data_IF_793620436148
#
_entry.id   IF_793620436148
#
_cell.length_a   1.000
_cell.length_b   1.000
_cell.length_c   1.000
_cell.angle_alpha   90.00
_cell.angle_beta   90.00
_cell.angle_gamma   90.00
#
_symmetry.space_group_name_H-M   'P 1'
#
loop_
_entity.id
_entity.type
_entity.pdbx_description
1 polymer ?
#
# COMPACT_ATOMS: atom_id res chain seq x y z
N UNK A 1 14.00 -40.05 9.45
CA UNK A 1 13.11 -39.92 8.07
C UNK A 1 12.36 -38.23 8.57
N UNK A 2 13.06 -37.21 7.89
CA UNK A 2 13.19 -35.95 8.58
C UNK A 2 11.84 -35.25 7.88
N UNK A 3 11.00 -34.39 8.40
CA UNK A 3 10.03 -33.68 7.85
C UNK A 3 10.77 -32.68 7.83
N UNK A 4 10.69 -32.13 6.44
CA UNK A 4 11.26 -31.03 5.53
C UNK A 4 9.38 -29.95 5.76
N UNK A 5 9.37 -28.84 6.43
CA UNK A 5 8.55 -28.60 6.50
C UNK A 5 8.97 -27.65 4.98
N UNK A 6 7.94 -27.38 4.35
CA UNK A 6 8.39 -26.53 3.52
C UNK A 6 8.08 -24.71 3.47
N UNK A 7 8.91 -24.31 3.66
CA UNK A 7 9.22 -22.30 3.64
C UNK A 7 8.50 -21.91 2.51
N UNK A 8 7.10 -20.92 2.89
CA UNK A 8 6.11 -20.77 1.77
C UNK A 8 7.28 -19.27 1.33
N UNK A 9 7.37 -19.33 -0.25
CA UNK A 9 8.48 -17.95 -0.65
C UNK A 9 7.43 -16.64 -0.42
N UNK A 10 6.27 -16.22 -0.64
CA UNK A 10 5.66 -15.46 -0.08
C UNK A 10 6.72 -14.16 0.57
N UNK A 11 6.75 -15.29 1.86
CA UNK A 11 7.28 -14.32 3.28
C UNK A 11 8.58 -14.13 3.39
N UNK A 12 9.38 -14.71 1.69
CA UNK A 12 11.11 -14.07 1.96
C UNK A 12 10.63 -12.50 1.40
N UNK A 13 10.01 -11.91 0.50
CA UNK A 13 9.50 -11.24 0.09
C UNK A 13 9.15 -10.16 1.14
N UNK A 14 8.19 -10.29 2.00
CA UNK A 14 7.97 -9.39 2.96
C UNK A 14 9.00 -9.67 3.94
N UNK A 15 9.48 -10.35 4.37
CA UNK A 15 10.29 -10.71 5.32
C UNK A 15 11.55 -9.39 4.64
N UNK A 16 12.30 -9.54 3.47
CA UNK A 16 13.25 -9.02 3.11
C UNK A 16 12.44 -7.31 3.36
N UNK A 17 11.36 -6.97 2.91
CA UNK A 17 11.00 -5.54 2.94
C UNK A 17 10.89 -5.10 4.67
N UNK A 18 10.81 -5.96 5.42
CA UNK A 18 10.63 -6.03 6.81
C UNK A 18 11.90 -5.95 7.80
N UNK A 19 13.18 -6.23 6.82
CA UNK A 19 14.38 -6.43 7.58
C UNK A 19 14.88 -4.56 6.67
N UNK A 20 14.43 -4.27 5.83
CA UNK A 20 14.65 -2.94 5.15
C UNK A 20 14.04 -1.66 5.95
N UNK A 21 12.46 -1.81 6.21
CA UNK A 21 12.01 -0.87 7.37
C UNK A 21 12.59 -1.17 8.58
N UNK A 22 12.88 -2.16 8.88
CA UNK A 22 13.29 -2.12 10.87
C UNK A 22 15.26 -1.21 10.84
N UNK A 23 16.06 -1.15 9.43
CA UNK A 23 16.78 -0.08 9.09
C UNK A 23 17.03 1.23 9.18
N UNK A 24 15.64 1.48 8.54
CA UNK A 24 15.17 2.99 8.33
C UNK A 24 14.97 3.37 9.60
N UNK A 25 14.38 2.73 10.54
CA UNK A 25 13.22 3.13 11.80
C UNK A 25 14.64 3.27 12.82
N UNK A 26 15.77 1.85 12.80
CA UNK A 26 16.97 2.18 13.78
C UNK A 26 18.04 3.53 13.42
N UNK A 27 17.77 4.11 12.46
CA UNK A 27 18.46 5.26 12.02
C UNK A 27 18.30 6.59 12.93
N UNK A 28 17.18 7.01 13.50
CA UNK A 28 16.17 7.87 13.79
C UNK A 28 16.78 8.02 15.42
N UNK A 29 16.99 7.15 16.19
CA UNK A 29 17.71 7.33 17.64
C UNK A 29 18.66 7.85 17.57
N UNK A 30 18.54 9.41 17.72
CA UNK A 30 20.08 10.16 18.31
C UNK A 30 19.70 9.95 19.99
N UNK A 31 20.71 9.79 21.01
CA UNK A 31 20.64 9.56 21.91
C UNK A 31 20.69 10.73 22.96
N UNK A 32 19.63 11.35 23.54
CA UNK A 32 19.15 12.69 24.28
C UNK A 32 20.44 12.40 25.36
N UNK A 33 21.23 12.86 25.56
CA UNK A 33 22.60 13.47 26.74
C UNK A 33 21.59 14.33 27.52
N UNK A 34 22.25 13.73 28.89
CA UNK A 34 21.81 14.38 30.43
C UNK A 34 21.75 15.78 30.72
N UNK A 35 20.83 15.89 31.63
CA UNK A 35 20.78 17.12 32.07
C UNK A 35 21.83 17.53 33.56
N UNK A 36 22.14 18.15 33.47
CA UNK A 36 22.49 19.00 35.07
C UNK A 36 21.75 20.14 36.14
N UNK A 37 21.67 20.18 37.06
CA UNK A 37 20.83 20.74 38.34
C UNK A 37 20.87 22.25 38.30
N UNK A 38 20.13 22.91 38.34
CA UNK A 38 19.51 24.59 38.94
C UNK A 38 20.46 25.62 39.74
N UNK A 39 20.53 26.81 38.82
CA UNK A 39 20.88 27.35 40.06
C UNK A 39 20.08 29.04 39.57
N UNK A 40 19.51 29.89 40.49
CA UNK A 40 18.90 31.30 40.38
C UNK A 40 19.47 32.57 39.88
N UNK A 41 19.03 33.66 39.32
CA UNK A 41 18.79 34.99 39.73
C UNK A 41 18.36 35.76 38.90
N UNK A 42 17.34 37.09 39.16
CA UNK A 42 16.21 37.82 39.10
C UNK A 42 16.66 39.07 38.07
N UNK A 43 15.70 39.82 37.22
CA UNK A 43 15.16 41.25 37.22
C UNK A 43 15.34 41.39 36.14
N UNK A 44 14.16 41.67 35.28
CA UNK A 44 13.51 43.11 35.10
C UNK A 44 13.71 43.60 33.45
N UNK A 45 12.73 44.08 32.78
CA UNK A 45 12.98 45.29 31.97
C UNK A 45 13.07 44.96 30.53
N UNK A 46 11.99 44.80 29.66
CA UNK A 46 10.84 45.74 28.90
C UNK A 46 9.83 45.00 27.99
N UNK A 47 8.65 45.77 28.00
CA UNK A 47 7.36 46.35 27.15
C UNK A 47 7.64 45.13 25.96
N UNK A 48 5.73 44.87 26.12
CA UNK A 48 4.57 45.20 25.34
C UNK A 48 4.52 44.43 23.37
N UNK A 49 4.56 43.90 23.76
CA UNK A 49 3.36 43.52 22.33
C UNK A 49 1.90 42.65 22.29
N UNK A 50 1.29 43.08 21.86
CA UNK A 50 -0.55 41.98 21.96
C UNK A 50 -0.48 41.13 21.47
N UNK A 51 -0.87 39.57 21.36
CA UNK A 51 -0.87 38.33 20.84
C UNK A 51 -1.77 38.39 19.62
N UNK A 52 -1.53 38.11 18.45
CA UNK A 52 -2.16 37.51 17.60
C UNK A 52 -2.20 36.22 17.69
N UNK A 53 -3.80 36.18 17.96
CA UNK A 53 -4.74 34.52 18.11
C UNK A 53 -4.10 33.38 16.94
N UNK A 54 -2.87 32.88 16.51
CA UNK A 54 -2.69 31.73 15.74
C UNK A 54 -3.83 30.86 16.83
N UNK A 55 -5.03 30.70 16.21
CA UNK A 55 -5.77 29.51 16.43
C UNK A 55 -4.94 28.44 15.42
N UNK A 56 -3.77 27.45 16.34
CA UNK A 56 -3.45 26.38 16.45
C UNK A 56 -4.47 25.16 16.78
N UNK A 57 -5.30 24.75 15.53
CA UNK A 57 -6.33 23.58 15.46
C UNK A 57 -5.58 22.39 16.30
N UNK A 58 -5.69 22.41 17.40
CA UNK A 58 -5.63 21.10 17.88
C UNK A 58 -6.05 19.64 17.46
N UNK A 59 -4.99 19.00 17.03
CA UNK A 59 -5.79 17.62 16.88
C UNK A 59 -6.32 17.27 18.31
N UNK A 60 -7.82 17.50 17.86
CA UNK A 60 -8.61 16.48 18.66
C UNK A 60 -8.27 15.23 18.58
N UNK A 61 -7.39 14.49 19.83
CA UNK A 61 -7.20 13.40 19.62
C UNK A 61 -8.56 12.71 20.23
N UNK A 62 -9.43 12.13 19.51
CA UNK A 62 -11.16 11.48 19.49
C UNK A 62 -10.32 10.27 19.96
N UNK A 63 -10.38 10.06 22.17
CA UNK A 63 -9.89 9.25 23.13
C UNK A 63 -10.94 8.21 22.60
N UNK A 64 -11.61 7.90 21.98
CA UNK A 64 -12.21 6.90 21.27
C UNK A 64 -11.39 5.99 20.55
N UNK A 65 -10.61 6.61 19.63
CA UNK A 65 -9.91 5.68 18.87
C UNK A 65 -8.37 4.93 19.50
N UNK A 66 -8.26 5.46 20.40
CA UNK A 66 -6.85 5.23 21.96
C UNK A 66 -7.66 3.49 22.53
N UNK A 67 -9.27 4.15 23.02
CA UNK A 67 -9.93 2.81 23.63
C UNK A 67 -10.47 2.02 23.05
N UNK A 68 -10.86 2.33 21.56
CA UNK A 68 -11.64 1.00 20.93
C UNK A 68 -10.92 -0.47 21.03
N UNK A 69 -10.98 -1.33 21.10
CA UNK A 69 -10.56 -2.57 21.47
C UNK A 69 -10.51 -2.88 19.23
N UNK A 70 -9.29 -3.02 18.85
CA UNK A 70 -8.43 -3.19 17.75
C UNK A 70 -9.21 -4.67 16.77
N UNK A 71 -9.72 -5.38 17.74
CA UNK A 71 -10.71 -6.68 17.84
C UNK A 71 -11.98 -6.52 17.04
N UNK A 72 -12.55 -4.96 17.34
CA UNK A 72 -14.01 -4.81 16.94
C UNK A 72 -13.97 -3.86 15.57
N UNK A 73 -12.96 -3.27 15.06
CA UNK A 73 -13.29 -2.81 13.97
C UNK A 73 -13.82 -3.36 12.59
N UNK A 74 -14.17 -3.04 12.08
CA UNK A 74 -14.60 -3.55 10.43
C UNK A 74 -13.92 -2.68 9.51
N UNK A 75 -13.17 -3.42 8.59
CA UNK A 75 -12.14 -3.16 7.37
C UNK A 75 -13.19 -3.36 6.29
N UNK A 76 -13.33 -2.22 5.29
CA UNK A 76 -13.74 -2.12 3.80
C UNK A 76 -12.44 -1.42 2.74
N UNK A 77 -12.17 -2.55 2.14
CA UNK A 77 -11.94 -1.72 0.87
C UNK A 77 -12.57 -1.64 -0.40
N UNK A 78 -12.31 -0.59 -1.25
CA UNK A 78 -12.97 -0.32 -2.53
C UNK A 78 -11.82 0.19 -3.58
N UNK A 79 -12.31 -0.29 -4.91
CA UNK A 79 -11.42 0.11 -5.72
C UNK A 79 -12.05 1.26 -6.42
N UNK A 80 -11.16 2.34 -6.26
CA UNK A 80 -11.74 3.77 -6.38
C UNK A 80 -10.82 3.96 -7.78
N UNK A 81 -9.57 3.74 -8.21
CA UNK A 81 -9.08 3.69 -9.99
C UNK A 81 -9.11 1.94 -10.20
N UNK A 82 -9.94 1.70 -11.24
CA UNK A 82 -9.39 0.48 -11.71
C UNK A 82 -8.29 0.51 -12.93
N UNK A 83 -7.84 -0.15 -13.16
CA UNK A 83 -6.80 -0.44 -14.13
C UNK A 83 -8.02 -0.64 -15.51
N UNK A 84 -7.73 0.21 -16.88
CA UNK A 84 -7.88 -0.10 -17.93
C UNK A 84 -7.66 -1.05 -18.93
N UNK A 85 -6.37 -1.24 -18.94
CA UNK A 85 -5.23 -2.01 -20.03
C UNK A 85 -3.86 -1.67 -19.33
N UNK A 86 -3.04 -3.38 -20.19
CA UNK A 86 -1.84 -2.98 -20.14
C UNK A 86 -1.30 -3.72 -21.89
N UNK A 87 0.17 -3.58 -21.94
CA UNK A 87 0.81 -4.46 -22.98
C UNK A 87 1.40 -5.94 -22.04
N UNK A 88 1.34 -6.82 -22.64
CA UNK A 88 1.71 -8.18 -22.75
C UNK A 88 3.36 -8.06 -22.90
N UNK A 89 4.07 -8.11 -22.04
CA UNK A 89 5.57 -8.33 -22.10
C UNK A 89 6.03 -9.71 -22.92
N UNK A 90 5.72 -10.76 -22.35
CA UNK A 90 6.17 -12.01 -22.71
C UNK A 90 7.50 -12.45 -22.18
N UNK A 91 8.49 -12.55 -23.09
CA UNK A 91 9.94 -13.05 -22.20
C UNK A 91 10.51 -11.49 -22.42
N UNK A 92 10.18 -9.99 -22.41
CA UNK A 92 11.18 -9.73 -22.14
C UNK A 92 10.92 -8.62 -21.28
N UNK A 93 11.65 -9.45 -20.28
CA UNK A 93 11.15 -8.97 -18.80
C UNK A 93 11.53 -7.47 -18.12
N UNK A 94 12.84 -6.95 -19.31
CA UNK A 94 13.08 -5.34 -19.23
C UNK A 94 12.21 -4.95 -19.82
N UNK A 95 10.91 -4.76 -20.98
CA UNK A 95 10.16 -4.09 -21.63
C UNK A 95 8.69 -4.29 -20.73
N UNK A 96 8.76 -4.47 -19.51
CA UNK A 96 7.98 -4.38 -18.61
C UNK A 96 6.68 -3.20 -18.66
N UNK A 97 5.16 -2.92 -19.30
CA UNK A 97 4.67 -1.79 -19.49
C UNK A 97 3.63 -2.27 -18.04
N UNK A 98 3.73 -1.09 -17.22
CA UNK A 98 2.68 -1.31 -16.16
C UNK A 98 1.10 -1.40 -16.50
N UNK A 99 0.01 -1.36 -15.71
CA UNK A 99 -1.41 -1.27 -15.58
C UNK A 99 -1.38 0.41 -15.95
N UNK A 100 -2.45 0.73 -16.87
CA UNK A 100 -2.77 2.11 -16.71
C UNK A 100 -4.51 2.08 -16.91
N UNK A 101 -4.77 3.24 -15.96
CA UNK A 101 -4.42 3.89 -14.61
C UNK A 101 -3.91 3.18 -14.00
N UNK A 102 -3.08 2.79 -12.82
CA UNK A 102 -2.85 2.54 -12.02
C UNK A 102 -3.59 2.13 -10.58
N UNK A 103 -3.99 0.73 -10.04
CA UNK A 103 -4.62 0.52 -9.18
C UNK A 103 -4.40 1.59 -7.79
N UNK A 104 -5.75 1.96 -7.46
CA UNK A 104 -5.75 2.19 -6.50
C UNK A 104 -7.14 1.68 -5.88
N UNK A 105 -6.60 1.55 -4.25
CA UNK A 105 -7.78 1.01 -3.41
C UNK A 105 -7.87 2.01 -2.53
N UNK A 106 -9.48 2.49 -1.74
CA UNK A 106 -9.28 2.96 -0.85
C UNK A 106 -9.70 2.45 0.45
N UNK A 107 -9.05 2.47 1.58
CA UNK A 107 -9.44 1.55 2.90
C UNK A 107 -10.41 2.60 4.22
N UNK A 108 -11.43 1.95 4.53
CA UNK A 108 -12.19 2.56 5.53
C UNK A 108 -12.62 2.19 6.59
N UNK A 109 -12.11 2.11 7.65
CA UNK A 109 -11.98 1.92 8.91
C UNK A 109 -12.82 2.44 9.89
N UNK A 110 -13.68 1.29 10.49
CA UNK A 110 -15.24 1.74 10.77
C UNK A 110 -15.04 1.30 12.44
N UNK A 111 -15.68 1.79 13.19
CA UNK A 111 -15.43 1.53 14.81
C UNK A 111 -16.53 0.45 15.15
N UNK A 112 -16.88 -0.13 16.63
CA UNK A 112 -17.98 -0.74 16.77
C UNK A 112 -19.54 0.00 16.73
N UNK A 113 -19.62 1.59 16.77
CA UNK A 113 -20.63 2.33 16.68
C UNK A 113 -20.43 2.81 15.18
N UNK A 114 -19.96 2.16 13.90
CA UNK A 114 -20.22 2.54 12.75
C UNK A 114 -19.32 3.85 11.99
N UNK A 115 -18.78 4.45 13.05
CA UNK A 115 -18.08 5.53 13.05
C UNK A 115 -17.06 5.26 12.01
N UNK A 116 -16.34 6.05 10.46
CA UNK A 116 -15.17 6.24 10.30
C UNK A 116 -14.18 6.90 11.38
N UNK A 117 -13.05 5.98 11.34
CA UNK A 117 -12.06 6.16 12.14
C UNK A 117 -10.57 5.93 11.37
N UNK A 118 -9.61 7.04 11.72
CA UNK A 118 -8.33 6.78 11.12
C UNK A 118 -7.41 5.90 12.36
N UNK A 119 -6.90 4.37 11.98
CA UNK A 119 -6.33 3.66 13.58
C UNK A 119 -4.23 3.94 13.08
N UNK A 120 -4.03 5.04 13.66
CA UNK A 120 -2.71 5.83 13.28
C UNK A 120 -1.78 4.34 13.92
N UNK A 121 -2.31 4.13 15.45
CA UNK A 121 -1.00 2.98 15.33
C UNK A 121 -0.95 1.78 14.91
N UNK A 122 -2.41 1.25 14.12
CA UNK A 122 -2.19 -0.11 13.35
C UNK A 122 -1.72 0.16 11.75
N UNK A 123 -1.55 1.38 11.25
CA UNK A 123 -1.62 1.42 10.18
C UNK A 123 -0.44 1.26 9.34
N UNK A 124 0.38 0.95 10.45
CA UNK A 124 1.92 0.74 9.85
C UNK A 124 2.14 -0.98 9.60
N UNK A 125 0.80 -1.73 10.03
CA UNK A 125 0.94 -3.12 10.08
C UNK A 125 -0.21 -3.88 9.24
N UNK A 126 -0.47 -2.33 8.37
CA UNK A 126 -1.62 -2.94 7.29
C UNK A 126 -1.13 -2.83 5.82
N UNK A 127 -1.26 -4.21 5.43
CA UNK A 127 -0.38 -4.35 4.57
C UNK A 127 -1.76 -4.80 2.94
N UNK A 128 -1.55 -4.28 1.90
CA UNK A 128 -2.32 -4.67 0.86
C UNK A 128 -1.87 -5.74 -0.01
N UNK A 129 -2.13 -6.42 -0.56
CA UNK A 129 -1.51 -7.54 -1.32
C UNK A 129 -2.79 -7.64 -2.88
N UNK A 130 -1.61 -7.87 -3.87
CA UNK A 130 -2.45 -8.49 -5.11
C UNK A 130 -2.51 -10.17 -5.25
N UNK A 131 -3.72 -10.10 -6.07
CA UNK A 131 -3.62 -11.60 -6.96
C UNK A 131 -4.49 -11.01 -7.85
N UNK A 132 -4.06 -12.07 -8.72
CA UNK A 132 -4.69 -12.20 -10.62
C UNK A 132 -5.60 -13.24 -10.69
N UNK A 133 -6.72 -13.10 -11.08
CA UNK A 133 -7.64 -14.21 -11.59
C UNK A 133 -8.05 -13.60 -13.15
N UNK A 134 -8.90 -14.65 -13.58
CA UNK A 134 -9.49 -14.74 -15.00
C UNK A 134 -10.35 -13.67 -15.04
N UNK A 135 -10.60 -13.08 -16.66
CA UNK A 135 -11.56 -11.64 -16.74
C UNK A 135 -12.85 -11.92 -16.23
N UNK A 136 -13.64 -12.83 -16.49
CA UNK A 136 -14.56 -13.61 -15.64
C UNK A 136 -14.70 -13.54 -13.79
N UNK A 137 -13.56 -13.47 -13.26
CA UNK A 137 -13.20 -13.69 -11.97
C UNK A 137 -12.94 -14.63 -11.16
N UNK A 138 -13.40 -16.24 -12.11
CA UNK A 138 -14.06 -17.82 -11.40
C UNK A 138 -12.54 -18.42 -11.01
N UNK A 139 -11.39 -18.10 -12.25
CA UNK A 139 -10.10 -18.63 -11.88
C UNK A 139 -8.68 -18.25 -11.17
N UNK A 140 -8.91 -17.92 -10.32
CA UNK A 140 -7.26 -17.58 -9.57
C UNK A 140 -6.23 -18.06 -10.58
N UNK A 141 -5.14 -16.74 -10.96
CA UNK A 141 -4.67 -17.26 -11.82
C UNK A 141 -3.36 -16.82 -11.45
N UNK A 142 -3.27 -16.75 -9.85
CA UNK A 142 -1.82 -16.45 -9.37
C UNK A 142 -1.30 -17.62 -8.17
N UNK A 143 -0.51 -18.55 -8.47
CA UNK A 143 -0.04 -19.53 -7.49
C UNK A 143 -0.07 -21.07 -7.95
N UNK A 144 -0.58 -21.00 -9.33
CA UNK A 144 -1.18 -22.59 -9.11
C UNK A 144 -0.98 -23.39 -10.14
N UNK A 145 0.58 -23.16 -10.94
CA UNK A 145 0.84 -24.03 -12.19
C UNK A 145 2.39 -24.48 -11.59
N UNK A 146 2.65 -24.31 -10.37
CA UNK A 146 4.26 -24.40 -10.06
C UNK A 146 4.79 -25.29 -9.02
N UNK A 147 3.84 -25.56 -7.95
CA UNK A 147 3.81 -26.61 -7.36
C UNK A 147 4.22 -27.92 -7.70
N UNK A 148 5.00 -28.23 -7.94
CA UNK A 148 6.15 -29.84 -8.69
C UNK A 148 6.47 -29.68 -10.16
N UNK A 149 6.40 -29.24 -10.48
CA UNK A 149 6.60 -28.73 -11.65
C UNK A 149 7.50 -27.11 -11.96
N UNK A 150 8.94 -27.41 -12.04
CA UNK A 150 9.70 -25.92 -11.32
C UNK A 150 9.29 -24.81 -12.16
N UNK A 151 9.44 -24.06 -11.41
CA UNK A 151 9.37 -22.12 -11.89
C UNK A 151 9.65 -21.98 -13.38
N UNK A 152 10.77 -22.57 -13.69
CA UNK A 152 11.49 -22.25 -15.33
C UNK A 152 10.84 -22.96 -16.10
N UNK A 153 9.64 -23.42 -15.87
CA UNK A 153 8.59 -24.14 -17.23
C UNK A 153 7.51 -23.83 -17.09
N UNK A 154 6.59 -23.00 -16.39
CA UNK A 154 5.72 -21.80 -16.55
C UNK A 154 6.17 -20.55 -15.11
N UNK A 155 6.58 -19.57 -16.17
CA UNK A 155 6.82 -18.11 -14.92
C UNK A 155 5.28 -17.87 -14.20
N UNK A 156 5.20 -16.78 -13.46
CA UNK A 156 4.20 -16.28 -13.26
C UNK A 156 3.49 -15.34 -14.44
N UNK A 157 2.30 -14.88 -14.37
CA UNK A 157 1.60 -14.01 -15.01
C UNK A 157 2.03 -12.47 -14.90
N UNK A 158 1.94 -12.41 -13.18
CA UNK A 158 1.93 -11.30 -12.52
C UNK A 158 2.74 -10.95 -12.17
N UNK A 159 3.22 -9.15 -12.19
CA UNK A 159 4.54 -8.93 -11.72
C UNK A 159 4.76 -7.20 -11.56
N UNK A 160 5.57 -6.85 -10.70
CA UNK A 160 5.60 -5.36 -10.46
C UNK A 160 6.11 -5.40 -8.87
N UNK A 161 5.38 -4.58 -8.42
CA UNK A 161 5.31 -4.21 -7.13
C UNK A 161 3.66 -4.51 -6.61
N UNK A 162 3.75 -6.05 -6.09
CA UNK A 162 1.99 -6.42 -5.48
C UNK A 162 2.04 -5.98 -4.07
N UNK A 163 2.52 -5.45 -3.60
CA UNK A 163 2.34 -4.94 -2.04
C UNK A 163 2.44 -3.66 -1.48
N UNK A 164 1.57 -3.35 -0.98
CA UNK A 164 1.68 -1.87 -0.53
C UNK A 164 1.05 -2.11 0.53
N UNK A 165 2.11 -0.25 0.88
CA UNK A 165 1.38 -0.04 2.41
C UNK A 165 0.37 1.17 2.67
N UNK A 166 -0.26 1.36 3.40
CA UNK A 166 -1.23 2.51 3.63
C UNK A 166 -0.28 3.90 3.28
N UNK A 167 -0.81 5.12 2.69
CA UNK A 167 -0.67 6.20 2.71
C UNK A 167 -1.69 6.89 2.48
N UNK A 168 -1.74 7.91 3.51
CA UNK A 168 -2.74 9.40 4.18
C UNK A 168 -2.56 10.25 3.15
N UNK A 169 -3.54 10.14 2.35
CA UNK A 169 -3.47 10.99 0.82
C UNK A 169 -5.25 11.96 0.90
N UNK A 170 -5.28 13.24 0.15
CA UNK A 170 -6.61 13.80 0.25
C UNK A 170 -6.52 13.39 -1.44
N UNK A 171 -8.21 13.02 -1.41
CA UNK A 171 -8.58 12.74 -2.38
C UNK A 171 -9.39 14.17 -3.55
N UNK A 172 -10.17 13.98 -4.42
CA UNK A 172 -10.21 14.91 -5.52
C UNK A 172 -11.03 16.29 -4.72
N UNK A 173 -11.56 15.78 -3.42
CA UNK A 173 -12.63 16.87 -2.92
C UNK A 173 -12.29 16.92 -1.58
N UNK A 174 -10.91 17.19 -1.67
CA UNK A 174 -9.85 17.87 -0.01
C UNK A 174 -10.17 16.77 0.97
N UNK A 175 -11.05 15.80 0.83
CA UNK A 175 -10.71 14.90 2.24
C UNK A 175 -9.70 14.05 2.13
N UNK A 176 -9.09 13.63 3.54
CA UNK A 176 -7.73 13.12 3.46
C UNK A 176 -8.71 11.42 3.93
N UNK A 177 -8.10 10.57 3.24
CA UNK A 177 -8.52 9.45 3.13
C UNK A 177 -7.37 8.39 3.46
N UNK A 178 -7.23 6.52 3.46
CA UNK A 178 -6.52 5.79 3.48
C UNK A 178 -6.50 5.41 2.01
N UNK A 179 -5.31 4.92 1.38
CA UNK A 179 -5.05 4.75 0.21
C UNK A 179 -3.88 3.38 0.08
N UNK A 180 -4.30 2.59 -0.71
CA UNK A 180 -3.00 1.79 -1.17
C UNK A 180 -2.95 1.94 -2.99
N UNK A 181 -1.88 1.98 -2.94
CA UNK A 181 -1.42 2.34 -4.32
C UNK A 181 -0.37 1.23 -5.32
N UNK A 182 -0.78 0.95 -6.47
CA UNK A 182 0.00 -0.12 -6.99
C UNK A 182 0.31 0.38 -8.40
N UNK A 183 1.12 1.40 -8.81
CA UNK A 183 2.25 2.02 -9.68
C UNK A 183 2.82 1.28 -10.87
N UNK A 184 3.30 0.03 -10.28
CA UNK A 184 4.22 -0.71 -10.79
C UNK A 184 3.57 -1.99 -10.70
N UNK A 185 2.45 -2.33 -11.85
CA UNK A 185 1.88 -3.65 -12.02
C UNK A 185 2.02 -4.17 -13.63
N UNK A 186 2.50 -5.26 -13.82
CA UNK A 186 2.49 -5.94 -14.69
C UNK A 186 1.88 -7.28 -15.09
N UNK A 187 1.59 -7.30 -16.58
CA UNK A 187 1.01 -8.86 -17.08
C UNK A 187 2.30 -9.28 -17.91
N UNK A 188 2.54 -10.72 -17.90
CA UNK A 188 3.15 -11.16 -18.60
C UNK A 188 2.50 -11.85 -20.02
N UNK A 189 1.67 -12.57 -19.68
CA UNK A 189 0.60 -12.78 -21.21
C UNK A 189 -0.80 -12.22 -21.32
N UNK A 190 -0.97 -11.88 -22.50
CA UNK A 190 -1.85 -11.60 -23.28
C UNK A 190 -3.44 -12.09 -22.70
N UNK A 191 -4.30 -11.52 -22.02
CA UNK A 191 -5.59 -12.09 -22.17
C UNK A 191 -6.74 -10.96 -21.01
N UNK A 192 -7.52 -11.65 -20.77
CA UNK A 192 -8.41 -10.48 -20.19
C UNK A 192 -8.87 -10.99 -18.30
N UNK A 193 -8.21 -10.36 -17.67
CA UNK A 193 -8.27 -10.14 -16.12
C UNK A 193 -8.58 -9.19 -15.06
N UNK A 194 -8.76 -9.65 -13.59
CA UNK A 194 -9.27 -9.50 -12.70
C UNK A 194 -8.05 -9.18 -11.98
N UNK A 195 -7.63 -8.20 -11.17
CA UNK A 195 -7.21 -7.78 -9.97
C UNK A 195 -7.72 -7.58 -8.63
N UNK A 196 -7.51 -9.21 -8.13
CA UNK A 196 -8.08 -8.64 -6.35
C UNK A 196 -6.74 -8.09 -5.66
N UNK A 197 -7.26 -7.20 -4.44
CA UNK A 197 -6.40 -6.44 -3.61
C UNK A 197 -7.10 -7.17 -2.10
N UNK A 198 -6.00 -7.42 -2.00
CA UNK A 198 -6.71 -8.47 -0.19
C UNK A 198 -6.00 -7.25 0.58
N UNK A 199 -6.52 -6.90 1.77
CA UNK A 199 -6.23 -6.57 2.66
C UNK A 199 -5.76 -7.25 4.29
N UNK A 200 -4.52 -7.66 4.38
CA UNK A 200 -4.00 -8.02 6.02
C UNK A 200 -3.50 -7.09 6.89
N UNK A 201 -3.54 -8.10 8.01
CA UNK A 201 -2.60 -6.86 9.26
C UNK A 201 -2.00 -8.02 9.77
N UNK A 202 -0.89 -7.40 9.24
CA UNK A 202 0.59 -7.44 10.08
C UNK A 202 0.45 -8.33 11.94
N UNK A 203 0.61 -9.69 12.26
CA UNK A 203 0.51 -9.36 13.41
C UNK A 203 1.88 -9.12 14.37
N UNK A 204 1.96 -8.85 15.55
CA UNK A 204 2.92 -7.92 16.62
C UNK A 204 3.45 -9.11 17.39
N UNK A 205 3.02 -10.25 17.34
CA UNK A 205 3.64 -11.18 18.20
C UNK A 205 4.51 -11.05 18.09
N UNK A 206 5.90 -10.72 19.46
CA UNK A 206 7.22 -11.24 19.38
C UNK A 206 7.37 -12.29 20.06
N UNK A 207 6.64 -13.25 19.85
CA UNK A 207 6.79 -14.73 19.75
C UNK A 207 7.05 -15.53 18.93
N UNK A 208 8.58 -16.08 18.91
CA UNK A 208 9.07 -16.40 17.50
C UNK A 208 8.31 -17.72 17.42
N UNK A 209 7.88 -18.25 16.23
CA UNK A 209 6.66 -19.29 15.82
C UNK A 209 5.38 -19.93 16.34
N UNK A 210 5.06 -18.70 16.20
CA UNK A 210 3.22 -19.57 16.49
C UNK A 210 2.40 -18.04 15.26
N UNK A 211 2.99 -16.87 14.75
CA UNK A 211 2.42 -15.53 14.39
C UNK A 211 3.20 -15.19 13.00
N UNK A 212 2.97 -16.31 12.40
CA UNK A 212 4.25 -15.88 10.13
C UNK A 212 2.85 -15.91 10.09
N UNK A 213 1.93 -15.70 10.26
CA UNK A 213 0.71 -15.22 9.04
C UNK A 213 -0.20 -13.88 9.30
N UNK A 214 -0.66 -13.33 8.66
CA UNK A 214 -0.98 -11.98 8.80
C UNK A 214 -2.63 -12.12 8.73
N UNK A 215 -3.03 -11.55 9.26
CA UNK A 215 -4.69 -11.85 9.61
C UNK A 215 -5.52 -11.35 8.46
N UNK A 216 -6.16 -11.77 7.65
CA UNK A 216 -6.56 -11.63 6.42
C UNK A 216 -8.36 -10.16 7.21
N UNK A 217 -8.69 -9.27 6.50
CA UNK A 217 -9.61 -8.13 6.92
C UNK A 217 -10.37 -7.77 6.01
N UNK A 218 -10.13 -7.95 4.91
CA UNK A 218 -11.10 -7.32 3.71
C UNK A 218 -10.47 -7.48 2.50
N UNK A 219 -11.00 -7.53 1.41
CA UNK A 219 -10.96 -7.94 -0.36
C UNK A 219 -11.62 -6.72 -1.01
N UNK A 220 -10.94 -6.53 -2.18
CA UNK A 220 -11.67 -5.56 -3.25
C UNK A 220 -11.28 -6.09 -4.62
N UNK A 221 -12.21 -6.18 -5.40
CA UNK A 221 -11.92 -6.55 -7.35
C UNK A 221 -11.83 -5.47 -8.19
N UNK A 222 -10.85 -5.58 -8.77
CA UNK A 222 -10.64 -4.38 -9.86
C UNK A 222 -11.91 -4.86 -11.01
N UNK A 223 -12.49 -3.84 -12.15
CA UNK A 223 -13.34 -4.35 -13.03
C UNK A 223 -12.02 -5.06 -13.99
N UNK A 224 -12.80 -6.08 -15.19
CA UNK A 224 -11.98 -6.61 -16.16
C UNK A 224 -11.25 -5.46 -16.45
N UNK A 225 -10.36 -5.91 -16.87
CA UNK A 225 -8.98 -4.98 -18.30
C UNK A 225 -8.32 -6.56 -18.90
N UNK A 226 -7.72 -5.73 -19.93
CA UNK A 226 -7.07 -6.29 -21.20
C UNK A 226 -5.51 -6.22 -20.86
N UNK A 227 -4.93 -7.12 -21.05
CA UNK A 227 -3.37 -7.46 -21.28
C UNK A 227 -3.42 -7.83 -22.83
N UNK A 228 -2.97 -6.34 -23.88
CA UNK A 228 -3.06 -6.33 -24.71
C UNK A 228 -1.24 -7.01 -25.51
N UNK A 229 -1.45 -7.15 -26.84
CA UNK A 229 -0.03 -7.29 -27.36
C UNK A 229 0.59 -5.92 -27.85
N UNK A 230 1.77 -5.48 -27.59
CA UNK A 230 2.28 -4.45 -27.07
C UNK A 230 2.33 -3.56 -28.73
N UNK A 231 2.12 -3.58 -29.61
CA UNK A 231 1.72 -3.03 -30.97
C UNK A 231 0.46 -2.78 -30.98
N UNK A 232 -0.80 -3.46 -30.13
CA UNK A 232 -2.19 -2.69 -30.27
C UNK A 232 -2.11 -1.54 -28.62
N UNK A 233 -0.90 -1.71 -27.97
CA UNK A 233 -1.47 -1.02 -26.61
C UNK A 233 -0.88 0.85 -26.93
N UNK A 234 -2.20 1.08 -26.68
CA UNK A 234 -2.19 2.66 -25.73
C UNK A 234 -2.39 2.91 -24.73
N UNK A 235 -1.17 3.46 -24.01
CA UNK A 235 -1.67 4.41 -22.82
C UNK A 235 -2.44 4.97 -22.20
N UNK A 236 -3.00 4.86 -21.80
CA UNK A 236 -4.19 5.46 -21.12
C UNK A 236 -3.90 6.97 -20.29
N UNK A 237 -4.62 7.93 -20.62
CA UNK A 237 -4.47 9.03 -19.99
C UNK A 237 -4.11 9.30 -18.19
N UNK A 238 -3.39 9.72 -17.75
CA UNK A 238 -3.11 10.05 -16.24
C UNK A 238 -4.57 10.47 -15.73
N UNK A 239 -5.13 10.38 -15.11
CA UNK A 239 -6.30 10.63 -13.86
C UNK A 239 -5.80 11.58 -13.63
N UNK A 240 -7.06 12.53 -13.14
CA UNK A 240 -6.86 13.49 -11.92
C UNK A 240 -6.44 13.31 -10.95
N UNK A 241 -7.17 11.91 -10.59
CA UNK A 241 -6.71 11.27 -9.20
C UNK A 241 -5.52 11.01 -8.83
N UNK A 242 -4.90 10.24 -9.97
CA UNK A 242 -3.39 10.30 -9.66
C UNK A 242 -2.38 11.19 -9.87
N UNK A 243 -2.51 12.23 -10.87
CA UNK A 243 -1.97 13.65 -11.07
C UNK A 243 -1.95 14.17 -9.13
N UNK A 244 -3.10 14.06 -8.76
CA UNK A 244 -3.12 14.89 -7.24
C UNK A 244 -2.86 14.05 -6.35
N UNK A 245 -2.25 12.74 -6.18
CA UNK A 245 -1.51 11.52 -5.26
C UNK A 245 0.00 11.80 -5.96
N UNK A 246 0.11 12.15 -6.74
CA UNK A 246 1.70 12.36 -7.22
C UNK A 246 1.74 14.15 -6.75
N UNK A 247 0.99 15.17 -6.75
CA UNK A 247 1.62 16.62 -6.30
C UNK A 247 2.06 16.39 -4.69
N UNK A 248 0.72 15.33 -4.12
CA UNK A 248 1.14 15.46 -2.75
C UNK A 248 2.18 14.28 -2.63
N UNK A 249 3.09 14.21 -2.91
CA UNK A 249 4.55 13.01 -2.79
C UNK A 249 3.97 11.57 -3.11
N UNK A 250 2.86 11.20 -3.56
CA UNK A 250 2.84 9.79 -3.48
C UNK A 250 3.65 9.44 -4.56
N UNK A 251 4.84 8.01 -4.41
CA UNK A 251 5.54 7.20 -5.52
C UNK A 251 4.44 6.49 -6.16
N UNK A 252 4.25 7.61 -7.19
CA UNK A 252 3.54 6.70 -8.33
C UNK A 252 4.52 7.60 -9.31
N UNK A 253 4.06 7.24 -10.71
CA UNK A 253 4.58 7.40 -12.58
C UNK A 253 3.64 8.82 -12.58
N UNK A 254 4.27 9.70 -12.83
CA UNK A 254 3.55 10.26 -13.78
C UNK A 254 3.89 10.26 -15.56
N UNK A 255 3.14 8.98 -15.78
CA UNK A 255 2.95 8.69 -16.88
C UNK A 255 3.68 9.93 -18.10
N UNK A 256 5.08 9.69 -18.20
CA UNK A 256 5.37 10.53 -19.13
C UNK A 256 4.24 10.68 -20.82
N UNK A 257 4.10 11.67 -20.91
CA UNK A 257 3.49 11.85 -22.29
C UNK A 257 4.43 11.03 -23.21
N UNK A 258 4.26 10.01 -23.99
CA UNK A 258 5.24 9.65 -25.12
C UNK A 258 4.66 10.44 -25.77
N UNK A 259 6.04 11.30 -27.08
CA UNK A 259 5.70 11.91 -27.64
C UNK A 259 5.10 11.46 -28.72
N UNK A 260 3.91 11.51 -29.78
CA UNK A 260 3.65 10.68 -30.75
C UNK A 260 4.46 10.62 -31.67
N UNK A 261 5.01 9.55 -32.07
CA UNK A 261 5.59 9.29 -33.57
C UNK A 261 5.17 10.27 -34.39
N UNK A 262 6.49 11.67 -34.68
CA UNK A 262 6.36 12.64 -35.63
C UNK A 262 6.57 11.49 -37.26
#
# INVERSE_FOLDING_TARGET
MGNYQGINPTWVNVVILQRTLNLLVAVVDIPSTQSPPSSQSSLADLTSFSPVSFARSQPRIQVSSLLADPHTRSYELEIVQHPLRTAEFGAAYLSRVPLTPPIIARLTVRDSSRNSVIPVAELPFLVAHLSLYSGDGATALDMGSFIGRGVLQNPPTLYGHLVSTVEQLEDLQGNTGLFFLFPDVSIRLRGRYQIQVTLSRLSNSGLPGLAEHGTYLAEARTRPFDALPLHEYIVAPSTRLSQSFIRQGARMFANASYPPHR
#
